data_IF_490569260620
#
_entry.id   IF_490569260620
#
_cell.length_a   1.000
_cell.length_b   1.000
_cell.length_c   1.000
_cell.angle_alpha   90.00
_cell.angle_beta   90.00
_cell.angle_gamma   90.00
#
_symmetry.space_group_name_H-M   'P 1'
#
loop_
_entity.id
_entity.type
_entity.pdbx_description
1 polymer ?
#
# COMPACT_ATOMS: atom_id res chain seq x y z
N UNK A 1 -20.08 -15.59 13.65
CA UNK A 1 -18.77 -16.48 12.99
C UNK A 1 -17.37 -15.27 12.98
N UNK A 2 -16.47 -15.98 13.77
CA UNK A 2 -15.32 -15.21 13.80
C UNK A 2 -14.09 -15.17 12.42
N UNK A 3 -14.03 -14.89 12.11
CA UNK A 3 -12.98 -14.79 10.90
C UNK A 3 -11.26 -14.56 11.26
N UNK A 4 -10.73 -15.48 11.10
CA UNK A 4 -9.69 -15.58 11.65
C UNK A 4 -9.01 -13.83 10.93
N UNK A 5 -8.52 -13.10 12.07
CA UNK A 5 -7.91 -11.75 11.60
C UNK A 5 -6.80 -11.27 10.20
N UNK A 6 -6.53 -13.00 9.99
CA UNK A 6 -5.67 -13.10 8.64
C UNK A 6 -6.38 -13.41 7.99
N UNK A 7 -7.55 -13.25 7.58
CA UNK A 7 -8.35 -13.40 6.45
C UNK A 7 -9.63 -12.25 5.93
N UNK A 8 -9.51 -11.34 6.98
CA UNK A 8 -10.06 -9.99 6.41
C UNK A 8 -9.12 -9.10 5.92
N UNK A 9 -9.96 -8.27 4.62
CA UNK A 9 -9.25 -7.52 3.67
C UNK A 9 -8.83 -5.97 5.13
N UNK A 10 -7.52 -5.65 4.49
CA UNK A 10 -7.21 -4.66 4.77
C UNK A 10 -8.01 -3.25 4.11
N UNK A 11 -9.07 -2.27 4.56
CA UNK A 11 -8.95 -1.22 3.42
C UNK A 11 -8.09 0.27 3.62
N UNK A 12 -7.72 0.58 2.25
CA UNK A 12 -6.70 1.13 2.04
C UNK A 12 -7.57 2.47 1.44
N UNK A 13 -7.86 3.26 2.23
CA UNK A 13 -8.84 4.61 2.03
C UNK A 13 -8.08 5.40 1.04
N UNK A 14 -8.33 5.78 -0.70
CA UNK A 14 -7.67 6.83 -1.23
C UNK A 14 -7.52 8.57 -0.61
N UNK A 15 -8.30 8.71 0.10
CA UNK A 15 -8.62 9.80 0.77
C UNK A 15 -8.27 9.67 2.13
N UNK A 16 -7.09 8.79 2.26
CA UNK A 16 -6.46 8.57 3.72
C UNK A 16 -4.96 8.61 3.61
N UNK A 17 -4.02 9.63 4.46
CA UNK A 17 -2.71 9.94 3.87
C UNK A 17 -1.69 8.83 4.03
N UNK A 18 -2.26 7.62 5.11
CA UNK A 18 -1.67 6.44 5.89
C UNK A 18 -2.98 5.46 6.14
N UNK A 19 -2.90 4.35 6.31
CA UNK A 19 -3.91 3.84 7.17
C UNK A 19 -2.48 2.41 7.77
N UNK A 20 -2.65 2.29 9.42
CA UNK A 20 -2.06 0.82 9.92
C UNK A 20 -2.78 0.16 10.29
N UNK A 21 -2.80 -1.21 9.59
CA UNK A 21 -3.35 -2.03 9.99
C UNK A 21 -3.23 -2.60 11.61
N UNK A 22 -4.11 -3.62 11.91
CA UNK A 22 -3.78 -4.25 12.97
C UNK A 22 -3.42 -5.84 12.27
N UNK A 23 -2.65 -5.83 11.26
CA UNK A 23 -1.70 -7.26 10.92
C UNK A 23 -0.22 -6.75 11.15
N UNK A 24 0.33 -8.04 11.65
CA UNK A 24 1.66 -7.71 12.22
C UNK A 24 2.78 -8.70 11.69
N UNK A 25 3.72 -8.06 10.89
CA UNK A 25 4.72 -8.98 10.13
C UNK A 25 5.91 -9.58 11.32
N UNK A 26 5.51 -11.41 11.68
CA UNK A 26 6.46 -11.34 12.37
C UNK A 26 7.63 -11.73 11.52
N UNK A 27 9.32 -11.82 12.39
CA UNK A 27 10.41 -11.90 11.77
C UNK A 27 10.61 -13.16 11.41
N UNK A 28 11.28 -13.82 10.56
CA UNK A 28 11.26 -14.77 9.77
C UNK A 28 10.21 -15.63 8.98
N UNK A 29 9.09 -14.71 9.04
CA UNK A 29 7.92 -15.02 8.44
C UNK A 29 7.82 -14.86 6.47
N UNK A 30 7.14 -15.78 5.60
CA UNK A 30 6.83 -15.55 4.22
C UNK A 30 5.60 -14.80 4.09
N UNK A 31 5.25 -13.90 3.37
CA UNK A 31 3.94 -13.38 3.54
C UNK A 31 3.67 -13.54 1.58
N UNK A 32 1.99 -13.29 1.56
CA UNK A 32 2.12 -13.08 -0.06
C UNK A 32 0.92 -12.61 0.22
N UNK A 33 1.05 -11.28 -0.74
CA UNK A 33 -0.37 -10.02 -0.72
C UNK A 33 -1.13 -10.31 -1.92
N UNK A 34 -2.33 -9.69 -1.99
CA UNK A 34 -3.14 -9.74 -2.67
C UNK A 34 -4.11 -8.75 -2.71
N UNK A 35 -4.16 -7.94 -3.95
CA UNK A 35 -4.50 -6.09 -3.90
C UNK A 35 -5.99 -6.44 -4.79
N UNK A 36 -7.24 -5.85 -4.25
CA UNK A 36 -8.14 -5.63 -5.14
C UNK A 36 -8.54 -4.37 -4.84
N UNK A 37 -9.23 -3.76 -6.03
CA UNK A 37 -9.78 -2.43 -5.70
C UNK A 37 -9.21 -1.37 -6.47
N UNK A 38 -9.67 -0.23 -6.66
CA UNK A 38 -9.32 0.94 -7.75
C UNK A 38 -9.68 2.34 -6.79
N UNK A 39 -8.71 3.30 -7.10
CA UNK A 39 -9.10 4.31 -6.70
C UNK A 39 -8.85 5.64 -7.83
N UNK A 40 -9.26 6.55 -7.36
CA UNK A 40 -9.12 8.23 -8.37
C UNK A 40 -8.76 9.19 -7.89
N UNK A 41 -7.49 9.67 -8.28
CA UNK A 41 -7.13 11.14 -8.05
C UNK A 41 -7.99 12.45 -9.16
N UNK A 42 -8.70 13.06 -8.03
CA UNK A 42 -9.53 14.22 -8.86
C UNK A 42 -10.42 13.71 -10.10
N UNK A 43 -9.73 13.51 -11.49
CA UNK A 43 -10.58 13.51 -12.53
C UNK A 43 -9.56 12.52 -13.69
N UNK A 44 -8.39 11.98 -12.74
CA UNK A 44 -7.66 10.81 -13.32
C UNK A 44 -8.33 9.68 -13.90
N UNK A 45 -8.21 8.65 -14.59
CA UNK A 45 -8.69 7.38 -15.03
C UNK A 45 -9.07 6.71 -13.71
N UNK A 46 -9.73 5.71 -13.50
CA UNK A 46 -9.73 4.53 -12.87
C UNK A 46 -8.27 4.04 -12.57
N UNK A 47 -7.58 4.11 -11.29
CA UNK A 47 -6.43 3.48 -11.01
C UNK A 47 -6.38 2.68 -10.31
N UNK A 48 -5.30 1.60 -10.89
CA UNK A 48 -4.89 0.15 -9.95
C UNK A 48 -3.94 0.40 -9.05
N UNK A 49 -3.52 -0.96 -7.98
CA UNK A 49 -2.19 -0.36 -6.93
C UNK A 49 -0.99 -0.43 -7.65
N UNK A 50 -1.08 -0.36 -9.23
CA UNK A 50 0.26 -0.15 -9.90
C UNK A 50 0.27 1.80 -10.17
N UNK A 51 -0.25 1.99 -9.71
CA UNK A 51 -0.68 3.91 -9.92
C UNK A 51 -0.51 4.19 -11.37
N UNK A 52 -0.44 5.46 -11.83
CA UNK A 52 -0.40 5.77 -13.06
C UNK A 52 0.49 6.51 -13.11
N UNK A 53 1.55 5.90 -14.34
CA UNK A 53 2.60 6.52 -14.79
C UNK A 53 3.03 7.45 -15.31
N UNK A 54 2.18 8.07 -15.97
CA UNK A 54 2.18 9.60 -16.30
C UNK A 54 1.20 10.21 -16.19
N UNK A 55 0.63 10.68 -14.98
CA UNK A 55 -0.45 11.68 -14.28
C UNK A 55 -0.41 13.24 -15.15
N UNK A 56 0.77 13.28 -15.86
CA UNK A 56 0.47 14.21 -16.53
C UNK A 56 0.63 16.14 -15.76
N UNK A 57 0.90 16.56 -16.27
CA UNK A 57 0.73 18.29 -15.78
C UNK A 57 1.95 18.87 -15.34
N UNK A 58 1.13 19.20 -14.03
CA UNK A 58 2.38 19.76 -13.08
C UNK A 58 2.82 18.73 -12.26
N UNK A 59 2.45 17.59 -12.08
CA UNK A 59 2.71 16.71 -11.21
C UNK A 59 3.50 15.46 -11.66
N UNK A 60 3.84 15.71 -13.53
CA UNK A 60 4.90 15.27 -13.75
C UNK A 60 6.35 16.06 -13.27
N UNK A 61 6.49 17.12 -13.32
CA UNK A 61 7.07 17.77 -12.53
C UNK A 61 7.58 17.90 -10.74
N UNK A 62 6.83 17.76 -10.40
CA UNK A 62 6.30 17.59 -8.91
C UNK A 62 6.64 15.93 -8.54
N UNK A 63 7.26 15.24 -9.44
CA UNK A 63 7.01 13.48 -8.97
C UNK A 63 8.16 13.58 -7.96
N UNK A 64 8.72 14.37 -7.45
CA UNK A 64 9.71 14.09 -6.40
C UNK A 64 9.15 14.66 -4.83
N UNK A 65 7.82 15.01 -4.82
CA UNK A 65 7.19 15.07 -3.65
C UNK A 65 6.09 14.71 -3.50
N UNK A 66 5.94 13.22 -3.58
CA UNK A 66 5.35 11.95 -3.52
C UNK A 66 6.37 11.31 -2.60
N UNK A 67 5.64 10.40 -1.77
CA UNK A 67 6.21 9.16 -0.65
C UNK A 67 7.20 8.62 -1.20
N UNK A 68 7.16 7.79 -2.68
CA UNK A 68 7.96 7.17 -3.13
C UNK A 68 8.26 7.50 -4.62
N UNK A 69 9.66 8.99 -4.71
CA UNK A 69 9.73 9.57 -6.11
C UNK A 69 9.58 8.40 -7.26
N UNK A 70 9.79 7.32 -7.10
CA UNK A 70 10.70 6.66 -8.23
C UNK A 70 9.10 5.53 -8.60
N UNK A 71 8.03 5.71 -7.62
CA UNK A 71 7.33 4.60 -7.74
C UNK A 71 6.04 5.52 -8.33
N UNK A 72 4.88 5.03 -9.76
CA UNK A 72 4.33 5.57 -10.02
C UNK A 72 2.99 6.40 -9.12
N UNK A 73 2.36 7.80 -9.52
CA UNK A 73 1.03 8.14 -8.99
C UNK A 73 0.38 7.77 -8.53
N UNK A 74 -0.08 7.28 -7.21
CA UNK A 74 -1.12 6.90 -6.68
C UNK A 74 -0.94 5.15 -6.40
N UNK A 75 0.15 5.04 -6.71
CA UNK A 75 0.44 3.49 -6.58
C UNK A 75 0.34 2.88 -5.29
N UNK A 76 -0.17 1.77 -5.03
CA UNK A 76 -0.30 1.35 -4.00
C UNK A 76 1.40 0.97 -2.82
N UNK A 77 1.35 1.81 -1.54
CA UNK A 77 3.40 1.65 -0.81
C UNK A 77 2.85 0.99 0.17
N UNK A 78 3.70 -0.31 0.61
CA UNK A 78 3.65 -0.94 2.16
C UNK A 78 4.72 -0.83 2.89
N UNK A 79 4.37 -0.29 4.30
CA UNK A 79 5.78 -0.69 4.67
C UNK A 79 5.79 -1.18 6.43
N UNK A 80 6.48 -1.59 7.15
CA UNK A 80 6.35 -1.55 8.76
C UNK A 80 6.41 -0.86 9.73
N UNK A 81 5.67 -0.85 10.43
CA UNK A 81 5.82 -0.16 11.70
C UNK A 81 5.99 -0.75 13.16
N UNK A 82 7.33 -1.13 13.53
CA UNK A 82 7.63 -1.65 14.43
C UNK A 82 8.12 -0.91 15.97
N UNK A 83 8.78 -1.78 16.74
CA UNK A 83 9.54 -1.14 17.75
C UNK A 83 10.87 -0.10 17.12
N UNK A 84 11.51 -0.51 16.19
CA UNK A 84 12.62 0.13 15.66
C UNK A 84 12.00 1.13 14.98
N UNK A 85 11.04 1.54 14.40
CA UNK A 85 10.68 2.46 13.99
C UNK A 85 9.83 2.06 12.49
N UNK A 86 10.10 3.03 11.50
CA UNK A 86 9.20 2.99 10.13
C UNK A 86 10.11 2.67 9.33
N UNK A 87 9.76 1.44 8.64
CA UNK A 87 10.80 1.07 7.72
C UNK A 87 10.61 1.65 6.05
N UNK A 88 11.20 1.99 5.66
CA UNK A 88 10.94 2.86 4.29
C UNK A 88 10.15 2.32 3.70
N UNK A 89 9.53 3.11 2.28
CA UNK A 89 8.23 2.52 2.01
C UNK A 89 8.78 2.23 0.57
N UNK A 90 7.80 1.00 0.18
CA UNK A 90 8.13 -0.14 -0.71
C UNK A 90 6.58 0.17 -1.61
N UNK A 91 7.32 -0.20 -2.80
CA UNK A 91 6.07 -0.27 -3.83
C UNK A 91 5.10 -1.90 -3.73
N UNK A 92 3.87 -1.84 -3.29
CA UNK A 92 3.48 -3.33 -3.08
C UNK A 92 2.92 -3.44 -4.03
N UNK A 93 2.52 -2.51 -5.27
CA UNK A 93 1.55 -2.53 -6.45
C UNK A 93 0.39 -4.03 -6.22
N UNK A 94 0.81 -5.02 -7.15
CA UNK A 94 -0.55 -6.34 -6.99
C UNK A 94 -0.23 -6.94 -6.00
N UNK A 95 0.58 -6.95 -5.25
CA UNK A 95 1.28 -7.86 -4.36
C UNK A 95 1.99 -9.10 -5.14
N UNK A 96 2.08 -9.15 -6.55
CA UNK A 96 3.01 -10.11 -6.94
C UNK A 96 4.05 -10.38 -6.18
N UNK A 97 4.23 -11.38 -5.57
CA UNK A 97 5.48 -12.54 -5.13
C UNK A 97 5.30 -12.69 -3.50
N UNK A 98 6.09 -13.62 -2.92
CA UNK A 98 6.09 -14.00 -1.58
C UNK A 98 7.53 -12.56 -1.00
N UNK A 99 7.05 -11.68 -0.02
CA UNK A 99 7.95 -11.52 0.64
C UNK A 99 8.24 -11.71 2.14
N UNK A 100 9.87 -11.87 2.07
CA UNK A 100 10.52 -12.49 3.40
C UNK A 100 11.11 -11.43 4.42
N UNK A 101 11.40 -10.34 3.62
CA UNK A 101 12.35 -9.08 4.00
C UNK A 101 11.95 -7.98 4.97
N UNK A 102 10.33 -8.27 4.84
CA UNK A 102 9.89 -7.47 5.56
C UNK A 102 10.32 -7.30 7.07
N UNK A 103 10.58 -6.15 7.92
CA UNK A 103 11.10 -5.62 9.15
C UNK A 103 9.69 -5.90 10.27
N UNK A 104 9.63 -6.61 11.12
CA UNK A 104 8.40 -7.02 12.07
C UNK A 104 7.56 -5.58 12.48
N UNK A 105 6.58 -6.00 12.67
CA UNK A 105 5.24 -4.97 13.28
C UNK A 105 4.27 -4.61 12.81
N UNK A 106 3.81 -3.79 12.86
CA UNK A 106 1.96 -3.70 12.11
C UNK A 106 2.35 -2.90 10.38
N UNK A 107 1.64 -3.20 9.30
CA UNK A 107 1.48 -2.70 8.32
C UNK A 107 1.16 -1.78 7.68
N UNK A 108 1.94 -0.66 7.38
CA UNK A 108 1.19 0.83 7.21
C UNK A 108 1.00 0.60 5.44
N UNK A 109 -0.05 1.49 4.87
CA UNK A 109 -0.37 1.21 3.47
C UNK A 109 -0.74 2.75 3.20
N UNK A 110 -0.96 3.26 1.87
CA UNK A 110 -1.23 4.91 1.45
C UNK A 110 -1.12 4.40 -0.29
N UNK A 111 -1.85 5.49 -0.64
CA UNK A 111 -1.43 5.70 -1.95
C UNK A 111 -0.68 6.85 -1.81
N UNK A 112 0.64 6.47 -3.17
CA UNK A 112 1.75 7.22 -3.36
C UNK A 112 1.41 8.54 -3.87
N UNK A 113 0.92 9.47 -3.21
CA UNK A 113 0.47 10.82 -3.28
C UNK A 113 1.56 11.61 -2.52
N UNK A 114 1.09 13.15 -2.74
CA UNK A 114 1.63 13.98 -2.36
C UNK A 114 1.31 14.79 -1.23
N UNK A 115 1.88 14.47 0.24
CA UNK A 115 1.40 14.83 1.33
C UNK A 115 0.44 16.36 1.42
N UNK A 116 -1.00 16.28 1.88
CA UNK A 116 -1.82 17.50 2.12
C UNK A 116 -2.50 17.35 0.71
N UNK A 117 -2.46 16.48 -0.21
CA UNK A 117 -3.28 16.60 -1.52
C UNK A 117 -4.50 15.17 -1.51
N UNK A 118 -4.41 14.46 -0.49
CA UNK A 118 -5.32 13.49 -0.24
C UNK A 118 -6.90 13.68 -0.59
N UNK A 119 -7.24 14.70 -0.07
CA UNK A 119 -8.98 15.51 0.01
C UNK A 119 -9.36 15.17 -1.29
N UNK A 120 -8.98 15.21 -1.96
CA UNK A 120 -9.14 14.98 -4.01
C UNK A 120 -9.55 13.73 -4.66
N UNK A 121 -8.79 12.59 -3.69
CA UNK A 121 -9.16 11.17 -3.83
C UNK A 121 -10.26 10.78 -3.74
N UNK A 122 -10.62 9.38 -4.35
CA UNK A 122 -11.53 8.42 -4.01
C UNK A 122 -11.47 7.27 -4.29
N UNK A 123 -12.76 6.30 -3.81
CA UNK A 123 -12.51 4.93 -3.56
C UNK A 123 -11.08 4.31 -2.83
N UNK A 124 -11.50 2.82 -3.13
CA UNK A 124 -10.02 2.30 -1.69
C UNK A 124 -9.35 1.00 -2.56
N UNK A 125 -8.12 0.72 -2.11
CA UNK A 125 -7.52 -0.90 -2.31
C UNK A 125 -7.94 -1.65 -1.21
N UNK A 126 -8.39 -3.06 -1.25
CA UNK A 126 -8.50 -3.89 -0.43
C UNK A 126 -7.28 -4.87 -0.09
N UNK A 127 -6.63 -5.02 0.57
CA UNK A 127 -5.02 -5.70 0.95
C UNK A 127 -5.79 -7.02 1.72
N UNK A 128 -5.44 -8.50 1.01
CA UNK A 128 -5.38 -9.02 2.00
C UNK A 128 -3.92 -9.90 2.30
N UNK A 129 -3.52 -10.34 3.10
CA UNK A 129 -2.06 -11.06 3.47
C UNK A 129 -2.22 -12.43 3.95
N UNK A 130 -1.45 -12.93 3.52
CA UNK A 130 -1.24 -14.37 3.34
C UNK A 130 -0.14 -14.90 4.18
N UNK A 131 0.15 -15.31 5.36
CA UNK A 131 1.55 -15.94 5.90
C UNK A 131 1.38 -17.66 4.95
N UNK A 132 2.29 -17.40 4.24
CA UNK A 132 3.25 -18.78 3.53
C UNK A 132 4.26 -19.38 3.90
N UNK A 133 4.57 -19.25 5.36
CA UNK A 133 5.87 -19.37 5.80
C UNK A 133 5.86 -21.35 6.11
N UNK A 134 4.73 -22.00 6.14
CA UNK A 134 4.51 -23.18 6.44
C UNK A 134 4.13 -23.96 5.02
N UNK A 135 3.90 -23.04 3.72
CA UNK A 135 3.29 -23.74 2.51
C UNK A 135 4.40 -24.13 1.45
N UNK A 136 5.97 -24.15 1.78
CA UNK A 136 6.87 -24.56 1.25
C UNK A 136 7.29 -25.64 0.85
#
# INVERSE_FOLDING_TARGET
>A
MNIPLQNRPIEVPADQSCVTSEFEIEAGHRYRFQVEGLWIDAKDPLTGPEGLPHPGGIRERLGGAKRLPEAAWMALLVRTKGPAGKSPWRLLGRGDGVWSDLPPGRLQFCANDVLGFYWNNSGKMEVRVVDVTQGG
#
